data_IF_073969795479
#
_entry.id   IF_073969795479
#
_cell.length_a   1.000
_cell.length_b   1.000
_cell.length_c   1.000
_cell.angle_alpha   90.00
_cell.angle_beta   90.00
_cell.angle_gamma   90.00
#
_symmetry.space_group_name_H-M   'P 1'
#
loop_
_entity.id
_entity.type
_entity.pdbx_description
1 polymer ?
#
# COMPACT_ATOMS: atom_id res chain seq x y z
N UNK A 1 33.86 14.61 8.38
CA UNK A 1 33.13 14.64 8.56
C UNK A 1 32.93 12.75 8.50
N UNK A 2 32.83 12.29 9.07
CA UNK A 2 32.79 10.91 9.04
C UNK A 2 32.00 10.28 8.01
N UNK A 3 32.49 9.55 6.69
CA UNK A 3 31.81 8.76 5.95
C UNK A 3 30.47 8.23 6.46
N UNK A 4 30.01 7.71 7.69
CA UNK A 4 29.22 7.14 8.31
C UNK A 4 28.18 8.59 8.72
N UNK A 5 28.78 9.80 9.02
CA UNK A 5 27.50 10.54 9.39
C UNK A 5 27.29 11.20 7.95
N UNK A 6 27.61 10.97 6.95
CA UNK A 6 27.05 11.62 5.58
C UNK A 6 26.01 10.61 5.40
N UNK A 7 26.45 9.67 5.25
CA UNK A 7 25.47 8.25 4.92
C UNK A 7 24.19 8.78 5.77
N UNK A 8 24.52 8.67 7.16
CA UNK A 8 23.18 8.66 7.94
C UNK A 8 22.34 10.08 7.73
N UNK A 9 23.04 10.81 7.50
CA UNK A 9 22.01 11.76 6.86
C UNK A 9 21.13 11.80 5.75
N UNK A 10 21.70 11.20 4.86
CA UNK A 10 20.87 10.65 3.81
C UNK A 10 19.76 9.94 3.52
N UNK A 11 20.56 8.29 4.54
CA UNK A 11 18.94 8.37 4.85
C UNK A 11 18.00 8.85 5.64
N UNK A 12 18.60 9.74 6.35
CA UNK A 12 17.44 10.82 7.35
C UNK A 12 16.56 11.50 6.20
N UNK A 13 17.43 11.88 5.34
CA UNK A 13 16.30 13.01 3.97
C UNK A 13 15.99 12.31 3.23
N UNK A 14 16.39 11.01 2.94
CA UNK A 14 15.42 10.03 1.75
C UNK A 14 14.39 9.65 2.85
N UNK A 15 14.22 9.31 4.08
CA UNK A 15 13.04 8.51 4.84
C UNK A 15 11.82 9.97 4.76
N UNK A 16 12.64 11.10 5.36
CA UNK A 16 11.58 12.16 5.03
C UNK A 16 10.66 12.22 3.45
N UNK A 17 11.71 12.10 2.51
CA UNK A 17 10.52 12.39 1.50
C UNK A 17 9.69 10.72 1.36
N UNK A 18 10.24 10.33 1.20
CA UNK A 18 9.18 8.92 1.36
C UNK A 18 8.06 8.80 2.56
N UNK A 19 8.24 9.59 3.86
CA UNK A 19 7.01 10.00 4.32
C UNK A 19 6.30 11.30 3.26
N UNK A 20 6.76 12.21 3.40
CA UNK A 20 5.73 13.36 2.49
C UNK A 20 5.20 12.64 1.26
N UNK A 21 5.75 11.63 0.09
CA UNK A 21 5.59 11.12 -0.72
C UNK A 21 4.15 10.16 -0.54
N UNK A 22 4.45 9.67 0.99
CA UNK A 22 2.99 8.71 1.22
C UNK A 22 2.00 9.81 1.71
N UNK A 23 2.47 10.59 2.31
CA UNK A 23 1.29 11.72 3.03
C UNK A 23 0.37 11.92 1.64
N UNK A 24 1.51 12.57 0.40
CA UNK A 24 0.98 13.16 -1.20
C UNK A 24 0.07 12.34 -1.72
N UNK A 25 0.92 10.83 -1.73
CA UNK A 25 -0.44 9.54 -2.12
C UNK A 25 -1.75 9.72 -1.72
N UNK A 26 -1.45 9.52 -0.05
CA UNK A 26 -2.89 9.79 0.42
C UNK A 26 -3.97 10.75 0.11
N UNK A 27 -3.62 11.66 -0.16
CA UNK A 27 -3.82 13.02 -0.01
C UNK A 27 -4.63 12.67 -1.60
N UNK A 28 -4.33 12.09 -2.44
CA UNK A 28 -4.58 11.91 -3.75
C UNK A 28 -5.34 10.78 -4.20
N UNK A 29 -5.77 10.19 -2.69
CA UNK A 29 -5.92 8.42 -3.30
C UNK A 29 -7.21 8.52 -3.11
N UNK A 30 -8.14 9.78 -2.07
CA UNK A 30 -9.23 9.80 -1.30
C UNK A 30 -10.49 9.22 -2.39
N UNK A 31 -10.63 10.14 -3.37
CA UNK A 31 -11.75 10.02 -4.23
C UNK A 31 -11.99 8.61 -4.77
N UNK A 32 -10.54 7.78 -5.00
CA UNK A 32 -10.68 6.85 -5.83
C UNK A 32 -10.55 5.97 -5.21
N UNK A 33 -10.52 5.86 -3.56
CA UNK A 33 -10.78 5.39 -2.34
C UNK A 33 -11.80 4.50 -1.89
N UNK A 34 -12.72 5.92 -1.80
CA UNK A 34 -14.30 6.28 -1.36
C UNK A 34 -14.35 5.26 -2.62
N UNK A 35 -14.84 5.64 -4.36
CA UNK A 35 -14.82 4.87 -5.61
C UNK A 35 -15.20 3.43 -4.92
N UNK A 36 -13.49 3.32 -4.93
CA UNK A 36 -13.49 1.46 -4.45
C UNK A 36 -14.39 1.29 -3.40
N UNK A 37 -14.47 1.59 -2.46
CA UNK A 37 -15.21 1.19 -0.83
C UNK A 37 -16.61 1.13 -1.46
N UNK A 38 -17.39 1.74 -1.95
CA UNK A 38 -18.45 2.25 -1.97
C UNK A 38 -19.23 1.21 -3.52
N UNK A 39 -18.28 0.84 -4.10
CA UNK A 39 -18.27 0.45 -5.64
C UNK A 39 -18.30 -1.38 -4.72
N UNK A 40 -17.60 -1.90 -3.88
CA UNK A 40 -17.51 -3.36 -3.19
C UNK A 40 -18.65 -2.79 -2.47
N UNK A 41 -19.07 -2.36 -1.26
CA UNK A 41 -20.16 -2.51 -0.42
C UNK A 41 -20.91 -2.41 -1.22
N UNK A 42 -21.64 -1.75 -2.54
CA UNK A 42 -22.76 -2.19 -3.16
C UNK A 42 -22.77 -3.50 -4.31
N UNK A 43 -21.46 -4.29 -4.56
CA UNK A 43 -21.48 -5.48 -4.80
C UNK A 43 -21.81 -6.12 -3.80
N UNK A 44 -21.38 -6.36 -2.58
CA UNK A 44 -21.40 -7.78 -1.55
C UNK A 44 -21.63 -7.31 -0.59
N UNK A 45 -22.41 -6.24 -0.01
CA UNK A 45 -23.05 -5.83 1.11
C UNK A 45 -21.96 -5.67 2.50
N UNK A 46 -20.97 -5.55 2.68
CA UNK A 46 -20.10 -5.40 3.45
C UNK A 46 -18.86 -4.85 3.13
N UNK A 47 -17.89 -4.43 4.32
CA UNK A 47 -16.52 -3.35 4.19
C UNK A 47 -15.69 -4.19 3.83
N UNK A 48 -14.34 -4.45 3.27
CA UNK A 48 -13.68 -5.37 3.18
C UNK A 48 -12.64 -5.17 4.31
N UNK A 49 -12.58 -5.60 5.15
CA UNK A 49 -11.51 -5.50 6.42
C UNK A 49 -11.28 -7.31 6.14
N UNK A 50 -9.42 -7.32 6.77
CA UNK A 50 -8.54 -8.53 7.16
C UNK A 50 -8.95 -8.61 8.38
N UNK A 51 -9.85 -9.65 8.73
CA UNK A 51 -9.93 -9.76 10.18
C UNK A 51 -9.07 -9.84 11.31
N UNK A 52 -7.77 -9.89 11.06
CA UNK A 52 -6.32 -9.85 11.83
C UNK A 52 -6.04 -8.15 12.63
N UNK A 53 -7.17 -7.22 11.96
CA UNK A 53 -5.89 -6.07 12.02
C UNK A 53 -7.17 -4.85 13.04
N UNK A 54 -8.35 -5.61 13.55
CA UNK A 54 -9.50 -5.36 14.29
C UNK A 54 -8.74 -4.57 15.30
N UNK A 55 -7.39 -4.77 15.90
CA UNK A 55 -7.09 -4.25 16.78
C UNK A 55 -6.76 -3.13 17.07
N UNK A 56 -8.24 -2.23 18.09
CA UNK A 56 -7.91 -1.06 19.14
C UNK A 56 -7.44 0.21 18.41
N UNK A 57 -7.28 0.66 17.17
CA UNK A 57 -7.93 2.11 16.53
C UNK A 57 -8.30 2.71 15.44
N UNK A 58 -9.14 2.86 16.00
CA UNK A 58 -10.13 3.43 15.08
C UNK A 58 -9.84 4.39 13.68
N UNK A 59 -8.32 4.99 13.60
CA UNK A 59 -7.84 5.90 12.81
C UNK A 59 -7.17 5.55 12.00
N UNK A 60 -7.19 4.14 11.34
CA UNK A 60 -6.26 3.83 10.28
C UNK A 60 -7.56 2.87 9.04
N UNK A 61 -8.90 3.29 9.33
CA UNK A 61 -9.67 2.49 8.52
C UNK A 61 -10.00 2.18 6.93
N UNK A 62 -8.93 3.40 6.34
CA UNK A 62 -8.66 3.44 4.91
C UNK A 62 -7.76 2.59 4.33
N UNK A 63 -6.21 3.01 5.05
CA UNK A 63 -5.25 2.15 4.52
C UNK A 63 -4.94 0.74 4.65
N UNK A 64 -6.19 -0.21 5.64
CA UNK A 64 -6.33 -1.33 6.17
C UNK A 64 -7.29 -1.72 4.90
N UNK A 65 -8.10 -1.01 4.57
CA UNK A 65 -8.90 -1.59 3.31
C UNK A 65 -8.19 -1.85 2.17
N UNK A 66 -7.07 -0.26 1.66
CA UNK A 66 -6.16 -0.25 0.74
C UNK A 66 -5.50 -1.14 0.59
N UNK A 67 -4.30 -1.72 2.06
CA UNK A 67 -4.00 -3.00 2.09
C UNK A 67 -5.02 -4.22 1.17
N UNK A 68 -5.79 -4.57 1.77
CA UNK A 68 -6.99 -5.62 1.15
C UNK A 68 -7.53 -5.64 -0.28
N UNK A 69 -7.52 -4.42 -0.60
CA UNK A 69 -7.60 -4.19 -2.00
C UNK A 69 -5.91 -4.32 -3.25
N UNK A 70 -4.65 -4.09 -2.30
CA UNK A 70 -3.37 -3.98 -2.62
C UNK A 70 -2.86 -5.77 -3.21
N UNK A 71 -3.14 -6.48 -1.33
CA UNK A 71 -3.30 -8.04 -1.42
C UNK A 71 -4.09 -8.70 -2.54
N UNK A 72 -5.18 -8.26 -2.88
CA UNK A 72 -6.21 -8.63 -4.02
C UNK A 72 -5.66 -8.38 -5.13
N UNK A 73 -5.31 -7.44 -6.10
CA UNK A 73 -4.91 -7.00 -6.68
C UNK A 73 -3.45 -7.47 -7.58
N UNK A 74 -2.53 -7.50 -6.20
CA UNK A 74 -1.05 -7.62 -6.48
C UNK A 74 -0.82 -9.47 -6.31
N UNK A 75 -1.30 -9.77 -5.22
CA UNK A 75 -1.18 -11.51 -4.62
C UNK A 75 -1.88 -12.10 -5.32
N UNK A 76 -3.25 -11.96 -5.46
CA UNK A 76 -4.10 -13.20 -6.09
C UNK A 76 -3.62 -13.07 -7.50
N UNK A 77 -3.55 -12.04 -8.12
CA UNK A 77 -2.43 -12.15 -9.15
C UNK A 77 -2.01 -13.31 -9.90
N UNK A 78 -0.77 -13.40 -8.69
CA UNK A 78 0.53 -14.45 -8.91
C UNK A 78 -0.05 -15.56 -7.97
N UNK A 79 -1.66 -16.32 -7.94
CA UNK A 79 -1.70 -17.66 -7.31
C UNK A 79 -1.49 -17.22 -6.22
N UNK A 80 -0.72 -16.84 -5.17
CA UNK A 80 0.08 -16.78 -3.52
C UNK A 80 -0.91 -16.90 -2.87
N UNK A 81 -2.16 -16.73 -2.87
CA UNK A 81 -3.33 -15.97 -1.93
C UNK A 81 -4.93 -16.58 -2.33
N UNK A 82 -4.85 -16.78 -3.80
CA UNK A 82 -6.14 -17.46 -4.29
C UNK A 82 -7.54 -17.71 -3.05
N UNK A 83 -6.82 -18.89 -1.94
CA UNK A 83 -7.73 -19.70 -1.43
C UNK A 83 -8.33 -18.76 -0.46
N UNK A 84 -7.69 -17.74 -0.02
CA UNK A 84 -8.39 -16.74 1.46
C UNK A 84 -9.58 -15.75 0.63
N UNK A 85 -9.74 -15.51 -0.37
CA UNK A 85 -10.64 -14.37 -1.60
C UNK A 85 -11.26 -15.28 -1.80
N UNK A 86 -12.70 -14.59 -1.64
CA UNK A 86 -13.84 -15.98 -2.59
C UNK A 86 -13.52 -14.74 -4.64
N UNK A 87 -13.57 -15.92 -5.07
CA UNK A 87 -13.40 -15.88 -6.60
C UNK A 87 -14.25 -14.65 -7.19
N UNK A 88 -15.22 -14.80 -6.90
CA UNK A 88 -16.08 -13.72 -7.39
C UNK A 88 -15.74 -12.21 -6.74
N UNK A 89 -14.98 -12.00 -5.34
CA UNK A 89 -14.79 -10.59 -5.09
C UNK A 89 -13.08 -10.47 -5.90
N UNK A 90 -12.40 -11.61 -6.42
CA UNK A 90 -11.38 -11.31 -7.21
C UNK A 90 -11.70 -11.09 -8.41
N UNK A 91 -12.50 -11.86 -9.02
CA UNK A 91 -12.79 -11.08 -10.54
C UNK A 91 -14.00 -9.55 -10.59
N UNK A 92 -14.73 -9.62 -9.49
CA UNK A 92 -15.01 -7.89 -9.44
C UNK A 92 -14.07 -6.92 -9.49
N UNK A 93 -12.81 -7.19 -8.27
CA UNK A 93 -12.21 -6.10 -8.08
C UNK A 93 -10.79 -6.15 -9.52
N UNK A 94 -10.81 -7.02 -9.77
CA UNK A 94 -9.92 -7.35 -11.63
C UNK A 94 -11.20 -6.31 -12.37
N UNK A 95 -12.08 -6.45 -12.52
CA UNK A 95 -13.06 -5.71 -13.57
C UNK A 95 -12.72 -4.14 -13.68
N UNK A 96 -12.30 -4.04 -12.21
CA UNK A 96 -12.39 -2.46 -11.72
C UNK A 96 -11.84 -1.60 -12.75
N UNK A 97 -12.37 -0.25 -13.03
CA UNK A 97 -11.53 0.72 -14.04
C UNK A 97 -10.26 1.43 -13.62
N UNK A 98 -9.38 1.73 -14.21
CA UNK A 98 -8.01 2.01 -13.77
C UNK A 98 -8.83 3.34 -13.09
N UNK A 99 -9.37 4.42 -13.46
CA UNK A 99 -9.20 5.47 -12.60
C UNK A 99 -9.83 4.74 -10.57
N UNK A 100 -10.31 3.96 -10.41
CA UNK A 100 -10.17 3.18 -9.06
C UNK A 100 -8.91 2.50 -8.81
N UNK A 101 -8.11 2.33 -9.12
CA UNK A 101 -6.78 0.99 -9.11
C UNK A 101 -5.44 2.14 -8.76
N UNK A 102 -5.48 3.57 -9.81
CA UNK A 102 -4.32 4.13 -10.51
C UNK A 102 -3.66 4.38 -9.13
N UNK A 103 -4.23 4.83 -8.08
CA UNK A 103 -3.84 5.65 -6.85
C UNK A 103 -3.06 4.44 -6.02
N UNK A 104 -3.79 3.39 -5.66
CA UNK A 104 -3.33 2.21 -5.52
C UNK A 104 -2.06 1.60 -5.73
N UNK A 105 -1.88 1.35 -7.07
CA UNK A 105 -0.92 0.97 -8.12
C UNK A 105 0.47 1.69 -7.37
N UNK A 106 -0.03 3.15 -8.04
CA UNK A 106 1.12 4.15 -7.76
C UNK A 106 1.72 4.47 -6.37
N UNK A 107 0.91 4.33 -5.14
CA UNK A 107 1.22 3.83 -3.63
C UNK A 107 2.22 2.60 -3.69
N UNK A 108 1.80 1.60 -4.10
CA UNK A 108 2.06 0.25 -4.09
C UNK A 108 3.77 0.01 -4.36
N UNK A 109 3.57 0.54 -5.81
CA UNK A 109 5.02 0.74 -6.17
C UNK A 109 6.12 1.30 -5.73
N UNK A 110 5.62 2.87 -5.56
CA UNK A 110 6.30 3.91 -4.44
C UNK A 110 6.56 3.03 -3.16
N UNK A 111 5.73 2.77 -2.53
CA UNK A 111 5.89 1.73 -0.88
C UNK A 111 7.44 0.53 -1.37
N UNK A 112 7.03 -0.24 -2.22
CA UNK A 112 7.92 -1.36 -2.82
C UNK A 112 8.99 -0.50 -3.30
N UNK A 113 9.68 0.01 -4.03
CA UNK A 113 10.62 0.81 -4.02
C UNK A 113 11.23 1.31 -3.04
N UNK A 114 10.56 2.58 -2.16
CA UNK A 114 10.88 2.90 -0.82
C UNK A 114 11.65 2.04 0.00
N UNK A 115 11.12 1.01 -0.26
CA UNK A 115 11.84 -0.48 0.94
C UNK A 115 13.33 -0.90 0.30
N UNK A 116 12.90 -1.24 -1.35
CA UNK A 116 13.97 -1.62 -1.27
C UNK A 116 15.67 -0.52 -1.41
N UNK A 117 14.92 0.86 -1.70
CA UNK A 117 16.21 1.26 -1.22
C UNK A 117 16.56 1.56 0.08
N UNK A 118 15.78 1.43 0.82
CA UNK A 118 16.29 1.48 2.15
C UNK A 118 16.46 0.54 2.37
N UNK A 119 16.80 -0.51 2.33
CA UNK A 119 17.47 -2.20 2.47
C UNK A 119 18.83 -1.94 1.42
N UNK A 120 19.11 -0.90 0.35
CA UNK A 120 20.25 -0.95 -0.13
C UNK A 120 21.20 -0.11 0.72
N UNK A 121 20.80 1.29 1.44
CA UNK A 121 21.35 2.10 1.66
C UNK A 121 21.41 1.70 3.23
N UNK A 122 20.84 0.98 3.95
CA UNK A 122 21.31 -0.07 4.97
C UNK A 122 22.41 -0.48 5.20
N UNK A 123 22.32 -1.42 4.39
CA UNK A 123 23.38 -2.35 3.82
C UNK A 123 25.01 -1.74 3.71
N UNK A 124 24.38 -0.62 2.80
CA UNK A 124 25.62 0.44 2.37
C UNK A 124 26.16 1.11 3.63
N UNK A 125 25.38 1.06 4.91
CA UNK A 125 25.96 1.89 5.79
C UNK A 125 26.90 0.54 6.60
N UNK A 126 26.22 -0.56 6.74
CA UNK A 126 26.98 -1.62 7.36
C UNK A 126 27.96 -2.39 6.62
N UNK A 127 28.60 -1.43 5.81
CA UNK A 127 29.55 -1.92 4.98
C UNK A 127 30.96 -0.85 5.00
N UNK A 128 30.71 0.24 5.53
CA UNK A 128 31.72 1.67 5.40
C UNK A 128 31.91 1.68 6.72
#
# INVERSE_FOLDING_TARGET
MDGKLIFSVIIAIYIIFAIFRMVYYYFQDQDSALLREKSFFNKFGYVPYPKGLMGGAGFFTHEFRDTWFIFVLFLCKFNFAKKRVKKEELDFIASWPESYTFYLKKKTKAGFFDFMIIIILYAALEII
#
